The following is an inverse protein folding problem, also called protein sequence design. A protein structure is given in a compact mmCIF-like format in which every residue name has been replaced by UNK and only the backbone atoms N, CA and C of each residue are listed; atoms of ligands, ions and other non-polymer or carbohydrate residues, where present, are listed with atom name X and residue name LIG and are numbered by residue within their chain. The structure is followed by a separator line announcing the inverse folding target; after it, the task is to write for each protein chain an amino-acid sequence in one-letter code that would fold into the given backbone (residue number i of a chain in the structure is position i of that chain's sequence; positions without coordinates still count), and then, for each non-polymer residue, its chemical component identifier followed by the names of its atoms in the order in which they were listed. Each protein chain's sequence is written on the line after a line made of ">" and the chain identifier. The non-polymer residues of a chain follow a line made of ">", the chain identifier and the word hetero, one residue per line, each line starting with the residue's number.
data_IF_321798697726
#
_entry.id   IF_321798697726
#
_cell.length_a   1.000
_cell.length_b   1.000
_cell.length_c   1.000
_cell.angle_alpha   90.00
_cell.angle_beta   90.00
_cell.angle_gamma   90.00
#
_symmetry.space_group_name_H-M   'P 1'
#
loop_
_entity.id
_entity.type
_entity.pdbx_description
1 polymer ?
#
# COMPACT_ATOMS: atom_id res chain seq x y z
N UNK A 1 44.58 18.18 -44.01
CA UNK A 1 43.20 17.42 -43.88
C UNK A 1 42.80 17.50 -43.05
N UNK A 2 41.87 18.55 -43.22
CA UNK A 2 41.33 19.34 -41.83
C UNK A 2 40.61 18.28 -40.69
N UNK A 3 40.63 18.29 -39.49
CA UNK A 3 39.70 17.19 -38.77
C UNK A 3 37.99 17.62 -38.61
N UNK A 4 38.01 18.84 -38.45
CA UNK A 4 36.70 19.28 -38.51
C UNK A 4 35.47 18.43 -40.09
N UNK A 5 36.05 18.23 -40.93
CA UNK A 5 35.28 17.80 -41.91
C UNK A 5 35.42 16.44 -41.88
N UNK A 6 35.65 15.25 -41.15
CA UNK A 6 35.47 14.07 -40.72
C UNK A 6 34.74 13.68 -39.93
N UNK A 7 34.39 14.75 -38.51
CA UNK A 7 33.28 14.78 -38.01
C UNK A 7 31.90 14.87 -38.38
N UNK A 8 31.87 15.59 -39.54
CA UNK A 8 30.67 16.01 -39.77
C UNK A 8 29.87 14.95 -40.96
N UNK A 9 31.29 14.16 -41.81
CA UNK A 9 30.75 12.71 -42.62
C UNK A 9 30.50 11.62 -41.69
N UNK A 10 30.88 11.71 -40.76
CA UNK A 10 30.90 10.24 -39.58
C UNK A 10 29.07 11.05 -39.02
N UNK A 11 28.78 11.72 -38.47
CA UNK A 11 27.70 12.31 -38.39
C UNK A 11 26.52 12.09 -39.25
N UNK A 12 26.55 12.68 -40.71
CA UNK A 12 26.10 12.41 -41.37
C UNK A 12 25.80 10.56 -42.36
N UNK A 13 26.55 9.47 -42.19
CA UNK A 13 26.49 8.70 -41.52
C UNK A 13 25.91 7.76 -40.84
N UNK A 14 26.02 8.03 -39.45
CA UNK A 14 25.58 7.79 -38.85
C UNK A 14 23.97 7.79 -38.17
N UNK A 15 23.56 9.31 -38.93
CA UNK A 15 22.16 9.48 -39.36
C UNK A 15 21.48 8.36 -40.51
N UNK A 16 22.09 8.30 -41.14
CA UNK A 16 21.37 7.14 -42.42
C UNK A 16 21.11 5.63 -41.85
N UNK A 17 21.72 5.27 -40.46
CA UNK A 17 21.72 4.11 -39.89
C UNK A 17 20.23 4.03 -39.10
N UNK A 18 19.85 4.88 -38.53
CA UNK A 18 18.85 5.11 -37.47
C UNK A 18 17.14 5.01 -38.56
N UNK A 19 17.45 5.27 -39.98
CA UNK A 19 16.17 5.25 -40.81
C UNK A 19 15.82 3.51 -41.03
N UNK A 20 16.87 2.79 -41.01
CA UNK A 20 16.32 1.30 -41.33
C UNK A 20 16.08 0.69 -39.82
N UNK A 21 14.85 0.72 -39.58
CA UNK A 21 13.63 -0.19 -39.14
C UNK A 21 13.47 -1.58 -39.84
N UNK A 22 13.80 -2.95 -39.46
CA UNK A 22 13.87 -4.32 -40.16
C UNK A 22 12.86 -4.88 -39.52
N UNK A 23 11.64 -4.51 -39.30
CA UNK A 23 10.48 -5.85 -39.39
C UNK A 23 9.03 -5.09 -39.52
N UNK A 24 8.63 -4.69 -41.02
CA UNK A 24 6.86 -4.79 -40.73
C UNK A 24 6.51 -5.50 -42.19
N UNK A 25 6.69 -7.12 -42.30
CA UNK A 25 6.29 -7.79 -43.50
C UNK A 25 4.45 -7.64 -43.77
N UNK A 26 4.15 -6.69 -44.40
CA UNK A 26 2.91 -6.80 -44.55
C UNK A 26 1.97 -5.49 -45.25
N UNK A 27 2.19 -5.64 -46.18
CA UNK A 27 1.49 -4.77 -47.49
C UNK A 27 1.71 -3.18 -47.37
N UNK A 28 2.74 -2.87 -48.23
CA UNK A 28 3.24 -1.47 -48.52
C UNK A 28 1.90 -0.71 -49.14
N UNK A 29 0.28 -0.95 -48.64
CA UNK A 29 -0.21 0.32 -48.90
C UNK A 29 0.36 1.56 -48.53
N UNK A 30 0.42 2.52 -49.62
CA UNK A 30 0.56 3.99 -48.97
C UNK A 30 -0.43 4.32 -48.83
N UNK A 31 -0.22 5.08 -47.55
CA UNK A 31 -1.34 5.53 -46.88
C UNK A 31 -1.61 6.64 -47.16
N UNK A 32 -3.11 7.17 -47.71
CA UNK A 32 -3.75 8.96 -48.10
C UNK A 32 -2.39 9.82 -47.45
N UNK A 33 -3.13 10.83 -47.66
CA UNK A 33 -1.93 11.95 -47.19
C UNK A 33 -2.90 12.33 -46.05
N UNK A 34 -4.07 12.19 -45.91
CA UNK A 34 -5.09 12.17 -44.89
C UNK A 34 -4.89 11.28 -43.55
N UNK A 35 -4.66 9.95 -43.97
CA UNK A 35 -4.53 8.86 -42.45
C UNK A 35 -2.98 9.04 -42.01
N UNK A 36 -1.84 9.78 -42.68
CA UNK A 36 -0.41 9.61 -42.26
C UNK A 36 -0.69 10.90 -41.51
N UNK A 37 -1.28 12.09 -41.72
CA UNK A 37 -1.79 13.10 -40.40
C UNK A 37 -2.61 12.65 -39.29
N UNK A 38 -3.09 12.03 -39.60
CA UNK A 38 -4.08 11.30 -38.69
C UNK A 38 -3.05 10.02 -37.44
N UNK A 39 -2.22 9.48 -37.81
CA UNK A 39 -1.21 8.34 -37.81
C UNK A 39 -0.21 9.15 -37.09
N UNK A 40 -0.01 10.45 -37.01
CA UNK A 40 0.81 11.47 -36.39
C UNK A 40 -0.04 12.30 -35.32
N UNK A 41 -1.10 12.02 -35.52
CA UNK A 41 -1.76 12.71 -34.13
C UNK A 41 -2.08 11.79 -33.41
N UNK A 42 -1.96 10.63 -33.82
CA UNK A 42 -2.26 9.31 -32.70
C UNK A 42 -0.95 9.10 -31.67
N UNK A 43 -0.02 8.96 -32.75
CA UNK A 43 1.57 9.16 -32.01
C UNK A 43 1.62 10.30 -31.20
N UNK A 44 1.35 11.09 -31.50
CA UNK A 44 1.57 12.83 -30.62
C UNK A 44 0.90 12.18 -29.22
N UNK A 45 -0.30 12.03 -29.50
CA UNK A 45 -1.33 11.83 -28.52
C UNK A 45 -0.81 10.77 -27.40
N UNK A 46 -0.25 9.65 -28.21
CA UNK A 46 0.40 8.67 -27.07
C UNK A 46 1.83 9.34 -26.74
N UNK A 47 2.35 9.96 -27.22
CA UNK A 47 3.55 10.65 -26.50
C UNK A 47 3.22 11.70 -25.37
N UNK A 48 2.07 11.83 -25.56
CA UNK A 48 1.90 12.88 -24.22
C UNK A 48 1.57 12.19 -23.27
N UNK A 49 0.50 10.81 -23.40
CA UNK A 49 0.24 9.99 -22.11
C UNK A 49 1.43 9.50 -21.74
N UNK A 50 3.07 9.31 -22.82
CA UNK A 50 3.92 8.38 -21.62
C UNK A 50 4.28 9.39 -21.04
N UNK A 51 4.47 10.89 -21.31
CA UNK A 51 5.08 11.53 -20.84
C UNK A 51 4.49 12.05 -19.28
N UNK A 52 3.24 12.27 -19.53
CA UNK A 52 2.25 12.26 -18.44
C UNK A 52 2.26 11.29 -17.42
N UNK A 53 2.09 9.84 -17.52
CA UNK A 53 2.72 8.89 -16.86
C UNK A 53 3.77 8.89 -16.11
N UNK A 54 5.09 9.40 -16.72
CA UNK A 54 6.59 9.61 -16.35
C UNK A 54 6.40 10.46 -15.36
N UNK A 55 5.61 11.16 -15.52
CA UNK A 55 5.71 12.34 -14.39
C UNK A 55 4.94 12.19 -13.57
N UNK A 56 3.68 11.99 -13.98
CA UNK A 56 3.26 10.94 -12.04
C UNK A 56 3.86 9.97 -11.67
N UNK A 57 5.22 8.90 -12.30
CA UNK A 57 5.70 8.12 -11.70
C UNK A 57 6.92 9.15 -11.14
N UNK A 58 7.30 9.93 -11.68
CA UNK A 58 8.26 11.00 -11.12
C UNK A 58 7.69 11.71 -9.75
N UNK A 59 6.63 12.32 -9.88
CA UNK A 59 6.06 12.39 -9.12
C UNK A 59 5.78 11.57 -7.62
N UNK A 60 5.73 10.51 -7.89
CA UNK A 60 5.56 9.08 -6.87
C UNK A 60 6.45 8.21 -6.44
N UNK A 61 7.59 8.47 -7.11
CA UNK A 61 9.39 8.44 -7.18
C UNK A 61 9.94 9.51 -6.24
N UNK A 62 9.64 10.44 -6.38
CA UNK A 62 10.17 11.50 -5.69
C UNK A 62 9.35 11.92 -4.63
N UNK A 63 7.89 10.98 -4.28
CA UNK A 63 7.50 10.83 -2.86
C UNK A 63 8.54 9.68 -2.61
N UNK A 64 9.46 9.58 -2.67
CA UNK A 64 10.43 9.29 -0.77
C UNK A 64 9.64 9.57 -0.05
N UNK A 65 9.76 8.82 0.93
CA UNK A 65 9.10 9.54 2.17
C UNK A 65 9.91 10.61 2.67
N UNK A 66 9.41 11.71 3.53
CA UNK A 66 10.23 13.05 3.34
C UNK A 66 11.87 12.71 3.75
N UNK A 67 12.14 13.66 3.08
CA UNK A 67 13.23 13.38 3.64
C UNK A 67 13.84 14.03 4.78
N UNK A 68 13.54 13.60 6.13
CA UNK A 68 14.80 13.48 6.75
C UNK A 68 15.03 14.84 8.06
N UNK A 69 13.73 15.49 7.79
CA UNK A 69 13.94 16.83 9.35
C UNK A 69 13.64 15.91 10.34
N UNK A 70 14.04 16.04 11.69
CA UNK A 70 15.02 15.51 12.60
C UNK A 70 14.52 13.74 12.34
N UNK A 71 15.03 12.96 12.00
CA UNK A 71 14.14 11.35 11.39
C UNK A 71 13.90 11.00 13.07
N UNK A 72 15.09 11.38 14.03
CA UNK A 72 14.31 11.43 15.67
C UNK A 72 13.22 11.72 16.12
N UNK A 73 12.53 12.81 15.53
CA UNK A 73 11.20 12.61 15.67
C UNK A 73 9.90 11.90 15.36
N UNK A 74 9.79 11.17 14.03
CA UNK A 74 9.16 10.46 13.68
C UNK A 74 9.65 9.03 14.00
N UNK A 75 10.49 8.87 14.74
CA UNK A 75 11.08 7.55 14.98
C UNK A 75 10.72 7.40 16.68
N UNK A 76 10.42 8.72 16.85
CA UNK A 76 10.15 8.53 18.65
C UNK A 76 8.43 8.25 18.24
N UNK A 77 7.98 9.17 17.62
CA UNK A 77 6.91 8.82 17.29
C UNK A 77 6.02 7.32 17.31
N UNK A 78 6.71 6.72 16.60
CA UNK A 78 6.55 5.22 16.50
C UNK A 78 6.43 4.65 17.39
N UNK A 79 7.90 4.98 17.96
CA UNK A 79 8.64 4.15 19.37
C UNK A 79 7.48 4.01 20.56
N UNK A 80 7.04 5.20 20.62
CA UNK A 80 5.74 5.79 21.62
C UNK A 80 4.27 5.03 21.21
N UNK A 81 4.44 5.23 19.63
CA UNK A 81 2.75 4.69 19.64
C UNK A 81 2.69 2.92 20.05
N UNK A 82 4.36 2.39 19.57
CA UNK A 82 4.53 1.03 20.11
C UNK A 82 4.44 0.76 21.53
N UNK A 83 4.78 0.95 21.89
CA UNK A 83 5.11 1.66 23.54
C UNK A 83 3.48 1.69 24.21
N UNK A 84 2.74 2.31 23.65
CA UNK A 84 1.22 3.07 24.16
C UNK A 84 0.64 1.64 24.04
N UNK A 85 0.87 0.98 22.72
CA UNK A 85 -0.29 -0.16 22.58
C UNK A 85 0.22 -1.38 23.47
N UNK A 86 1.80 -1.32 23.93
CA UNK A 86 2.15 -3.13 24.78
C UNK A 86 1.85 -2.43 26.17
N UNK A 87 1.64 -1.20 26.43
CA UNK A 87 1.32 -0.87 27.51
C UNK A 87 -0.18 -0.95 27.82
N UNK A 88 -1.28 -0.41 27.24
CA UNK A 88 -2.75 -0.96 27.18
C UNK A 88 -2.99 -2.46 27.10
N UNK A 89 -2.14 -3.34 26.41
CA UNK A 89 -2.08 -4.83 26.41
C UNK A 89 -1.31 -5.15 27.42
N UNK A 90 -0.48 -4.80 28.44
CA UNK A 90 -0.17 -5.33 29.33
C UNK A 90 -0.92 -5.03 30.81
N UNK A 91 -1.40 -3.86 30.54
CA UNK A 91 -2.43 -3.03 32.06
C UNK A 91 -3.72 -3.67 31.89
N UNK A 92 -4.84 -3.88 30.28
CA UNK A 92 -5.42 -4.83 30.00
C UNK A 92 -5.21 -6.22 30.77
N UNK A 93 -3.93 -6.81 29.80
CA UNK A 93 -4.32 -8.22 30.37
C UNK A 93 -3.69 -8.72 32.40
N UNK A 94 -3.12 -7.77 32.94
CA UNK A 94 -3.12 -7.65 34.22
C UNK A 94 -4.57 -7.63 34.90
N UNK A 95 -5.17 -6.36 34.39
CA UNK A 95 -6.44 -6.33 35.03
C UNK A 95 -7.38 -7.80 34.75
N UNK A 96 -7.31 -8.34 33.43
CA UNK A 96 -8.30 -9.72 32.93
C UNK A 96 -8.24 -10.62 34.09
N UNK A 97 -6.85 -10.96 34.31
CA UNK A 97 -6.46 -11.98 35.23
C UNK A 97 -6.30 -12.03 36.16
N UNK A 98 -6.87 -11.20 37.01
CA UNK A 98 -7.07 -10.31 38.00
C UNK A 98 -8.35 -10.64 38.27
N UNK A 99 -9.11 -10.01 37.89
CA UNK A 99 -10.83 -9.69 37.91
C UNK A 99 -11.66 -11.18 37.39
N UNK A 100 -10.81 -11.81 36.15
CA UNK A 100 -11.70 -12.88 35.76
C UNK A 100 -13.26 -12.71 34.83
N UNK A 101 -13.46 -11.58 34.74
CA UNK A 101 -14.64 -11.21 34.29
C UNK A 101 -14.99 -11.25 32.90
N UNK A 102 -15.77 -11.64 31.97
CA UNK A 102 -16.40 -11.85 30.61
C UNK A 102 -16.45 -9.78 30.16
N UNK A 103 -16.53 -9.20 31.04
CA UNK A 103 -16.28 -7.46 30.63
C UNK A 103 -15.48 -7.34 30.66
N UNK A 104 -14.47 -7.21 31.52
CA UNK A 104 -13.34 -7.01 31.19
C UNK A 104 -12.15 -7.50 30.67
N UNK A 105 -12.81 -9.10 30.13
CA UNK A 105 -12.09 -9.95 28.73
C UNK A 105 -12.15 -9.09 27.72
N UNK A 106 -13.33 -8.36 27.37
CA UNK A 106 -13.73 -7.44 26.16
C UNK A 106 -12.89 -6.31 25.89
N UNK A 107 -12.60 -5.32 27.23
CA UNK A 107 -11.58 -4.70 26.82
C UNK A 107 -10.17 -4.75 26.83
N UNK A 108 -9.68 -6.13 26.78
CA UNK A 108 -8.73 -6.39 26.99
C UNK A 108 -8.14 -6.79 25.13
N UNK A 109 -9.63 -7.37 24.98
CA UNK A 109 -9.35 -7.68 23.36
C UNK A 109 -9.39 -6.91 22.43
N UNK A 110 -10.37 -5.51 22.92
CA UNK A 110 -10.25 -4.11 21.94
C UNK A 110 -8.76 -3.55 22.03
N UNK A 111 -8.00 -3.70 23.37
CA UNK A 111 -6.48 -3.51 23.30
C UNK A 111 -5.79 -4.29 22.89
N UNK A 112 -5.53 -5.36 22.58
CA UNK A 112 -4.67 -6.26 21.95
C UNK A 112 -5.34 -6.37 20.21
N UNK A 113 -6.31 -5.94 20.11
CA UNK A 113 -6.64 -5.55 18.61
C UNK A 113 -6.10 -4.60 17.88
N UNK A 114 -5.73 -3.24 18.76
CA UNK A 114 -5.24 -2.42 18.35
C UNK A 114 -3.70 -2.35 18.67
N UNK A 115 -2.65 -3.05 19.51
CA UNK A 115 -1.52 -3.74 19.38
C UNK A 115 -1.47 -4.20 18.29
N UNK A 116 -1.94 -5.23 17.48
CA UNK A 116 -2.26 -5.79 16.26
C UNK A 116 -1.66 -5.00 15.12
N UNK A 117 -3.02 -4.02 15.48
CA UNK A 117 -2.98 -3.13 14.00
C UNK A 117 -1.88 -1.81 13.79
N UNK A 118 -1.30 -1.93 15.27
CA UNK A 118 -0.11 -0.87 15.33
C UNK A 118 1.08 -2.03 14.96
N UNK A 119 1.35 -3.27 15.12
CA UNK A 119 2.45 -4.27 15.12
C UNK A 119 2.33 -4.38 13.40
N UNK A 120 1.38 -4.18 12.58
CA UNK A 120 1.24 -4.63 11.42
C UNK A 120 1.77 -3.59 10.51
N UNK A 121 1.12 -2.30 11.37
CA UNK A 121 1.74 -0.44 10.59
C UNK A 121 3.34 -0.75 11.23
N UNK A 122 3.82 -1.30 11.98
CA UNK A 122 5.39 -1.34 12.01
C UNK A 122 5.89 -2.19 11.03
N UNK A 123 5.13 -3.03 10.79
CA UNK A 123 6.02 -4.33 10.16
C UNK A 123 5.86 -3.33 8.65
N UNK A 124 4.71 -3.24 7.88
CA UNK A 124 4.92 -2.77 6.69
C UNK A 124 5.44 -1.52 6.76
N UNK A 125 5.81 -0.55 7.90
CA UNK A 125 6.98 0.30 7.76
C UNK A 125 8.52 -0.57 7.51
N UNK A 126 8.91 -1.67 8.24
CA UNK A 126 9.69 -2.46 7.82
C UNK A 126 9.99 -2.79 6.74
N UNK A 127 9.55 -3.27 6.17
CA UNK A 127 9.12 -3.82 4.85
C UNK A 127 9.15 -3.18 3.81
N UNK A 128 9.20 -1.72 3.36
CA UNK A 128 9.28 -1.16 2.86
C UNK A 128 10.70 -0.02 2.69
N UNK A 129 11.80 -0.67 3.94
CA UNK A 129 12.94 0.24 4.08
C UNK A 129 13.63 -1.05 3.52
N UNK A 130 13.30 -2.20 3.23
CA UNK A 130 14.25 -3.52 2.69
C UNK A 130 13.82 -3.84 1.18
N UNK A 131 13.78 -3.45 0.06
CA UNK A 131 13.91 -3.44 -1.11
C UNK A 131 14.65 -3.90 -1.97
N UNK A 132 14.62 -5.57 -1.81
CA UNK A 132 15.46 -6.32 -3.39
C UNK A 132 15.14 -6.14 -4.57
N UNK A 133 16.06 -5.66 -5.39
CA UNK A 133 15.54 -4.48 -7.05
C UNK A 133 14.99 -5.74 -8.12
N UNK A 134 15.03 -6.81 -7.83
CA UNK A 134 14.71 -7.74 -8.38
C UNK A 134 13.47 -8.13 -9.22
N UNK A 135 12.81 -8.73 -8.34
CA UNK A 135 11.55 -9.58 -8.45
C UNK A 135 10.41 -9.20 -8.30
N UNK A 136 9.89 -8.12 -8.26
CA UNK A 136 8.53 -7.45 -7.86
C UNK A 136 7.74 -5.97 -7.86
N UNK A 137 7.80 -6.09 -9.48
CA UNK A 137 7.00 -4.91 -9.94
C UNK A 137 5.15 -5.12 -9.44
N UNK A 138 4.47 -4.76 -9.21
CA UNK A 138 2.89 -4.68 -8.78
C UNK A 138 2.21 -4.99 -7.76
N UNK A 139 2.59 -5.15 -6.43
CA UNK A 139 1.81 -5.41 -5.34
C UNK A 139 2.45 -5.09 -4.31
N UNK A 140 2.97 -3.73 -4.06
CA UNK A 140 3.17 -3.36 -2.54
C UNK A 140 2.21 -2.95 -1.60
N UNK A 141 1.05 -2.54 -1.99
CA UNK A 141 -0.35 -1.61 -1.28
C UNK A 141 -0.84 -2.96 -0.67
N UNK A 142 -1.10 -4.09 -1.70
CA UNK A 142 -1.62 -5.48 -1.25
C UNK A 142 -1.25 -5.67 0.21
N UNK A 143 -0.09 -5.99 0.78
CA UNK A 143 0.14 -6.80 1.90
C UNK A 143 -0.12 -5.80 3.53
N UNK A 144 0.00 -4.03 2.97
CA UNK A 144 0.00 -2.89 3.53
C UNK A 144 -1.73 -3.27 4.33
N UNK A 145 -2.60 -3.23 2.74
CA UNK A 145 -4.07 -3.24 3.46
C UNK A 145 -4.53 -4.43 3.53
N UNK A 146 -3.66 -5.88 3.74
CA UNK A 146 -4.32 -6.88 3.57
C UNK A 146 -4.16 -7.16 5.11
N UNK A 147 -3.15 -6.29 6.31
CA UNK A 147 -3.29 -6.57 7.27
C UNK A 147 -4.09 -5.91 8.35
N UNK A 148 -5.02 -4.71 7.30
CA UNK A 148 -5.48 -3.74 7.89
C UNK A 148 -7.22 -4.32 7.92
N UNK A 149 -7.23 -5.32 6.58
CA UNK A 149 -8.22 -5.46 6.06
C UNK A 149 -8.68 -7.21 7.13
N UNK A 150 -7.37 -7.87 7.59
CA UNK A 150 -7.62 -8.83 8.37
C UNK A 150 -8.14 -8.44 9.80
N UNK A 151 -7.40 -6.71 10.36
CA UNK A 151 -7.69 -6.48 11.90
C UNK A 151 -9.40 -5.83 11.55
N UNK A 152 -9.73 -5.08 10.65
CA UNK A 152 -11.29 -5.00 10.70
C UNK A 152 -11.82 -6.08 10.49
N UNK A 153 -11.73 -7.58 9.97
CA UNK A 153 -12.88 -8.57 10.12
C UNK A 153 -12.18 -9.41 11.90
N UNK A 154 -11.09 -9.08 12.40
CA UNK A 154 -11.11 -9.67 13.57
C UNK A 154 -11.97 -9.24 14.52
N UNK A 155 -11.85 -7.37 14.83
CA UNK A 155 -13.01 -6.30 14.99
C UNK A 155 -14.57 -7.10 15.10
N UNK A 156 -14.44 -6.53 13.53
CA UNK A 156 -16.09 -7.34 13.77
C UNK A 156 -16.77 -8.72 14.42
N UNK A 157 -15.30 -9.54 14.10
CA UNK A 157 -15.89 -11.43 14.71
C UNK A 157 -15.74 -11.19 16.01
N UNK A 158 -15.11 -9.83 16.85
CA UNK A 158 -14.83 -9.90 18.17
C UNK A 158 -15.99 -8.60 18.87
N UNK A 159 -16.98 -8.02 18.06
CA UNK A 159 -17.86 -7.02 18.43
C UNK A 159 -19.29 -8.09 18.35
N UNK A 160 -19.27 -9.15 17.16
CA UNK A 160 -20.35 -9.83 17.52
C UNK A 160 -20.40 -10.73 18.23
N UNK A 161 -19.01 -11.51 18.76
CA UNK A 161 -18.83 -12.23 19.95
C UNK A 161 -19.31 -11.55 21.24
N UNK A 162 -19.12 -10.36 21.38
CA UNK A 162 -19.76 -10.16 22.62
C UNK A 162 -20.66 -9.45 22.84
N UNK A 163 -21.87 -9.00 21.55
CA UNK A 163 -22.83 -9.01 21.41
C UNK A 163 -23.60 -10.23 21.96
N UNK A 164 -23.32 -11.23 21.10
CA UNK A 164 -23.81 -12.43 21.57
C UNK A 164 -23.88 -12.98 22.90
N UNK A 165 -22.66 -13.00 23.33
CA UNK A 165 -22.36 -12.65 24.96
C UNK A 165 -23.24 -11.80 25.52
N UNK A 166 -23.31 -11.04 25.81
CA UNK A 166 -24.19 -9.58 25.73
C UNK A 166 -25.91 -10.15 25.97
N UNK A 167 -26.15 -10.32 24.73
CA UNK A 167 -27.78 -11.11 24.74
C UNK A 167 -27.65 -12.36 25.33
N UNK A 168 -26.79 -13.00 25.29
CA UNK A 168 -26.98 -14.58 26.37
C UNK A 168 -27.28 -14.16 27.83
N UNK A 169 -26.61 -13.56 28.05
CA UNK A 169 -26.63 -13.12 29.45
C UNK A 169 -27.63 -12.19 30.20
N UNK A 170 -28.25 -11.44 29.34
CA UNK A 170 -29.62 -10.57 29.13
C UNK A 170 -30.63 -11.61 28.92
N UNK A 171 -30.82 -12.49 28.28
CA UNK A 171 -31.95 -13.70 27.98
C UNK A 171 -31.88 -14.59 28.78
N UNK A 172 -30.97 -15.15 29.55
CA UNK A 172 -30.53 -16.00 30.81
C UNK A 172 -31.46 -15.07 32.24
N UNK A 173 -31.17 -13.58 32.74
CA UNK A 173 -31.88 -13.17 33.36
C UNK A 173 -33.11 -12.86 33.48
N UNK A 174 -33.54 -12.88 31.93
CA UNK A 174 -35.16 -12.94 31.90
C UNK A 174 -35.66 -14.25 32.52
N UNK A 175 -35.23 -14.99 32.11
CA UNK A 175 -35.58 -16.47 32.49
C UNK A 175 -35.68 -16.67 33.80
N UNK A 176 -34.17 -16.12 34.52
CA UNK A 176 -34.44 -16.91 35.93
C UNK A 176 -35.08 -15.66 36.69
N UNK A 177 -35.37 -14.80 36.13
CA UNK A 177 -36.68 -13.55 36.89
C UNK A 177 -38.01 -14.24 37.36
N UNK A 178 -38.14 -15.03 35.83
CA UNK A 178 -39.78 -15.45 35.52
C UNK A 178 -40.00 -17.06 36.69
N UNK A 179 -38.68 -17.80 36.72
CA UNK A 179 -38.67 -19.18 37.43
C UNK A 179 -38.86 -18.97 38.76
N UNK A 180 -38.69 -17.82 39.59
CA UNK A 180 -38.21 -17.62 41.09
C UNK A 180 -39.71 -17.23 41.47
N UNK A 181 -40.52 -16.94 40.59
CA UNK A 181 -41.61 -16.18 41.64
C UNK A 181 -42.77 -17.28 41.16
N UNK A 182 -42.44 -18.74 41.72
CA UNK A 182 -43.58 -19.69 41.92
C UNK A 182 -43.19 -20.60 43.32
#
# INVERSE_FOLDING_TARGET
>A
MNPRKRQKKINDEEKRKFDEDPHSNGVVSCPSPSQLRLKQEYYDHQARLLRLYEEDKKLLADDRPPKAEPEAESQLMLRCCFALNVFSLVGNLTASILSGSLSIMSTFVDSLMDFLCSAVMNTCMRLIEKPDTFNYPRGKHRLELIGVLISAILMAFANIGMAMQAFNDIADESVSKLGVCG
#
